data_IF_932347974230
#
_entry.id   IF_932347974230
#
_cell.length_a   1.000
_cell.length_b   1.000
_cell.length_c   1.000
_cell.angle_alpha   90.00
_cell.angle_beta   90.00
_cell.angle_gamma   90.00
#
_symmetry.space_group_name_H-M   'P 1'
#
loop_
_entity.id
_entity.type
_entity.pdbx_description
1 polymer ?
#
# COMPACT_ATOMS: atom_id res chain seq x y z
N UNK A 1 -4.85 8.93 3.49
CA UNK A 1 -3.52 8.28 3.76
C UNK A 1 -3.45 7.07 2.92
N UNK A 2 -2.27 6.89 2.19
CA UNK A 2 -1.98 5.41 1.33
C UNK A 2 -0.81 4.71 2.67
N UNK A 3 -1.07 3.56 2.84
CA UNK A 3 0.08 2.80 3.52
C UNK A 3 0.20 1.84 2.95
N UNK A 4 1.62 0.89 2.04
CA UNK A 4 2.30 0.29 1.29
C UNK A 4 3.13 -0.36 2.23
N UNK A 5 2.78 -1.83 2.24
CA UNK A 5 3.53 -3.17 2.81
C UNK A 5 4.25 -3.75 1.39
N UNK A 6 5.13 -4.80 2.10
CA UNK A 6 5.74 -5.54 1.06
C UNK A 6 5.07 -6.88 0.73
N UNK A 7 4.33 -7.11 2.00
CA UNK A 7 3.42 -8.44 1.87
C UNK A 7 1.77 -8.56 2.49
N UNK A 8 1.22 -9.14 2.23
CA UNK A 8 -0.20 -9.85 3.12
C UNK A 8 -0.53 -10.09 4.29
N UNK A 9 0.48 -10.51 5.58
CA UNK A 9 0.72 -10.54 6.35
C UNK A 9 0.63 -9.62 7.42
N UNK A 10 2.04 -8.97 6.53
CA UNK A 10 2.19 -7.42 7.04
C UNK A 10 1.20 -6.37 6.68
N UNK A 11 0.49 -6.64 5.76
CA UNK A 11 -0.60 -5.87 5.81
C UNK A 11 -1.76 -6.31 6.82
N UNK A 12 -1.86 -7.25 7.23
CA UNK A 12 -3.04 -7.77 8.05
C UNK A 12 -2.20 -7.19 9.36
N UNK A 13 -1.32 -7.20 9.83
CA UNK A 13 -0.72 -6.78 11.11
C UNK A 13 -1.22 -5.41 11.01
N UNK A 14 -0.58 -4.23 10.53
CA UNK A 14 -0.47 -3.23 9.99
C UNK A 14 -1.95 -2.66 10.77
N UNK A 15 -2.96 -3.29 9.77
CA UNK A 15 -4.35 -3.15 9.65
C UNK A 15 -4.83 -3.51 11.16
N UNK A 16 -4.55 -4.21 11.46
CA UNK A 16 -4.62 -4.26 13.48
C UNK A 16 -4.13 -3.60 14.11
N UNK A 17 -3.15 -3.23 14.32
CA UNK A 17 -2.09 -2.49 14.56
C UNK A 17 -3.49 -0.95 14.89
N UNK A 18 -3.40 -0.20 13.50
CA UNK A 18 -3.96 0.88 13.15
C UNK A 18 -5.24 0.80 13.82
N UNK A 19 -6.16 -0.73 13.86
CA UNK A 19 -7.38 -0.69 14.01
C UNK A 19 -7.45 -0.50 16.21
N UNK A 20 -6.96 -0.99 16.42
CA UNK A 20 -6.26 -0.53 17.67
C UNK A 20 -6.45 0.38 18.03
N UNK A 21 -5.62 1.38 17.34
CA UNK A 21 -5.44 2.92 17.82
C UNK A 21 -6.33 4.07 17.68
N UNK A 22 -6.83 3.49 16.12
CA UNK A 22 -7.66 4.41 15.58
C UNK A 22 -9.25 4.19 16.07
N UNK A 23 -9.24 2.86 17.08
CA UNK A 23 -11.07 2.41 17.33
C UNK A 23 -11.67 3.59 17.94
N UNK A 24 -10.88 4.77 18.57
CA UNK A 24 -11.88 5.51 19.07
C UNK A 24 -12.33 7.13 18.38
N UNK A 25 -11.12 6.78 17.46
CA UNK A 25 -11.78 8.23 16.57
C UNK A 25 -12.97 7.79 15.17
N UNK A 26 -14.00 8.81 15.98
CA UNK A 26 -15.57 8.82 14.90
C UNK A 26 -14.98 9.67 13.78
N UNK A 27 -14.80 9.54 12.58
CA UNK A 27 -14.41 9.72 11.44
C UNK A 27 -13.08 8.94 10.52
N UNK A 28 -12.35 8.00 10.55
CA UNK A 28 -11.62 7.09 9.80
C UNK A 28 -12.62 6.42 9.24
N UNK A 29 -11.85 6.42 7.72
CA UNK A 29 -12.58 4.76 6.85
C UNK A 29 -11.63 4.08 6.48
N UNK A 30 -11.65 2.84 6.44
CA UNK A 30 -10.35 1.99 6.08
C UNK A 30 -11.00 1.24 5.09
N UNK A 31 -9.83 1.24 3.53
CA UNK A 31 -10.18 0.00 2.35
C UNK A 31 -9.10 -0.61 2.15
N UNK A 32 -8.58 -1.87 2.28
CA UNK A 32 -7.66 -2.76 1.95
C UNK A 32 -7.70 -3.07 1.06
N UNK A 33 -6.47 -3.39 -0.01
CA UNK A 33 -6.46 -3.28 -1.04
C UNK A 33 -5.37 -4.41 -1.34
N UNK A 34 -5.90 -5.33 -1.68
CA UNK A 34 -4.99 -6.68 -2.09
C UNK A 34 -5.20 -7.51 -3.21
N UNK A 35 -4.74 -8.71 -3.66
CA UNK A 35 -4.93 -9.80 -4.11
C UNK A 35 -5.30 -10.82 -3.01
N UNK A 36 -6.41 -11.21 -2.45
CA UNK A 36 -6.84 -12.21 -1.48
C UNK A 36 -7.54 -13.41 -2.77
N UNK A 37 -6.26 -14.15 -2.72
CA UNK A 37 -6.36 -15.62 -2.61
C UNK A 37 -7.43 -16.35 -2.45
N UNK A 38 -7.73 -16.41 -0.86
CA UNK A 38 -8.34 -17.03 -0.31
C UNK A 38 -10.03 -16.40 -0.39
N UNK A 39 -9.98 -15.05 -0.80
CA UNK A 39 -11.34 -14.82 -0.99
C UNK A 39 -12.47 -16.01 -2.16
N UNK A 40 -13.12 -16.93 -1.70
CA UNK A 40 -13.71 -18.09 -2.28
C UNK A 40 -13.39 -19.78 -2.18
N UNK A 41 -12.37 -20.09 -1.39
CA UNK A 41 -11.83 -21.37 -1.03
C UNK A 41 -12.41 -21.63 0.31
N UNK A 42 -13.24 -22.56 0.36
CA UNK A 42 -14.34 -22.88 0.99
C UNK A 42 -13.31 -23.56 1.84
N UNK A 43 -13.32 -23.70 3.40
CA UNK A 43 -12.25 -24.23 4.24
C UNK A 43 -11.99 -25.83 4.04
N UNK A 44 -12.36 -26.26 3.38
CA UNK A 44 -11.86 -28.23 3.04
C UNK A 44 -10.74 -28.46 2.33
N UNK A 45 -10.12 -27.92 1.83
CA UNK A 45 -8.75 -28.48 1.03
C UNK A 45 -7.89 -27.56 1.36
N UNK A 46 -7.15 -27.18 2.56
CA UNK A 46 -5.88 -26.70 2.91
C UNK A 46 -4.76 -27.71 3.73
N UNK A 47 -3.72 -27.74 2.45
CA UNK A 47 -2.70 -28.72 2.68
C UNK A 47 -2.38 -27.61 3.79
N UNK A 48 -1.14 -28.65 4.68
CA UNK A 48 -0.96 -27.72 6.03
C UNK A 48 0.17 -26.30 5.66
N UNK A 49 0.47 -26.13 5.33
CA UNK A 49 1.66 -25.40 4.62
C UNK A 49 1.04 -23.78 3.78
N UNK A 50 -0.31 -23.84 3.92
CA UNK A 50 -1.21 -22.58 3.32
C UNK A 50 -1.64 -21.96 4.67
N UNK A 51 -0.31 -20.70 4.64
CA UNK A 51 -1.13 -19.98 6.04
C UNK A 51 -1.66 -18.94 5.49
N UNK A 52 -3.12 -18.78 6.04
CA UNK A 52 -4.38 -18.18 5.87
C UNK A 52 -4.28 -16.60 6.47
N UNK A 53 -3.70 -16.08 5.95
CA UNK A 53 -3.72 -14.81 6.53
C UNK A 53 -5.43 -14.33 6.47
N UNK A 54 -6.30 -14.17 7.74
CA UNK A 54 -7.41 -13.33 7.83
C UNK A 54 -7.16 -11.95 7.96
N UNK A 55 -7.73 -11.12 6.65
CA UNK A 55 -7.84 -9.74 6.78
C UNK A 55 -8.53 -9.02 7.77
N UNK A 56 -8.14 -8.52 8.43
CA UNK A 56 -9.30 -7.57 10.07
C UNK A 56 -9.84 -6.33 9.14
N UNK A 57 -10.22 -6.33 7.95
CA UNK A 57 -11.09 -5.68 6.91
C UNK A 57 -11.65 -6.53 5.97
N UNK A 58 -12.24 -5.81 5.25
CA UNK A 58 -12.78 -6.56 3.85
C UNK A 58 -11.83 -6.11 3.07
N UNK A 59 -11.29 -6.82 1.95
CA UNK A 59 -9.75 -6.42 0.87
C UNK A 59 -10.47 -7.04 -0.30
N UNK A 60 -10.07 -6.25 -1.39
CA UNK A 60 -10.31 -6.47 -2.87
C UNK A 60 -9.66 -5.93 -3.43
N UNK A 61 -9.41 -6.64 -4.83
CA UNK A 61 -8.89 -5.32 -5.81
C UNK A 61 -9.53 -5.08 -7.02
N UNK A 62 -11.16 -5.08 -7.30
CA UNK A 62 -11.85 -4.48 -7.80
C UNK A 62 -12.08 -2.88 -7.82
N UNK A 63 -11.56 -2.18 -8.46
CA UNK A 63 -11.35 -0.68 -8.70
C UNK A 63 -12.61 -0.20 -8.63
N UNK A 64 -13.64 -0.62 -9.25
CA UNK A 64 -15.56 -0.44 -9.44
C UNK A 64 -15.61 -0.56 -8.00
N UNK A 65 -16.20 -1.49 -7.40
CA UNK A 65 -16.30 -1.54 -5.79
C UNK A 65 -15.84 -0.91 -4.96
N UNK A 66 -14.46 -0.77 -5.30
CA UNK A 66 -13.85 0.55 -4.28
C UNK A 66 -14.36 1.98 -4.81
N UNK A 67 -14.55 2.08 -5.42
CA UNK A 67 -14.45 3.38 -6.17
C UNK A 67 -16.03 4.28 -6.09
N UNK A 68 -16.99 2.83 -6.21
CA UNK A 68 -18.30 3.46 -5.74
C UNK A 68 -18.72 3.64 -3.90
N UNK A 69 -17.81 2.54 -3.35
CA UNK A 69 -17.90 2.72 -1.52
C UNK A 69 -17.03 3.98 -1.61
N UNK A 70 -15.58 4.47 -1.82
CA UNK A 70 -15.18 6.14 -1.86
C UNK A 70 -16.29 7.05 -2.56
N UNK A 71 -16.88 6.81 -3.09
CA UNK A 71 -18.17 7.87 -3.77
C UNK A 71 -19.29 8.09 -2.66
N UNK A 72 -19.74 6.81 -2.34
CA UNK A 72 -20.94 6.75 -1.22
C UNK A 72 -20.50 7.57 0.06
N UNK A 73 -19.05 7.46 0.75
CA UNK A 73 -18.73 8.21 1.55
C UNK A 73 -18.53 9.66 1.28
N UNK A 74 -18.05 10.25 -0.10
CA UNK A 74 -18.05 11.48 -0.18
C UNK A 74 -19.04 12.32 -0.76
N UNK A 75 -20.04 11.50 -0.80
CA UNK A 75 -22.02 12.06 -0.77
C UNK A 75 -22.28 12.32 0.00
N UNK A 76 -22.07 11.65 1.62
CA UNK A 76 -22.18 11.97 3.08
C UNK A 76 -21.74 13.11 3.61
N UNK A 77 -23.13 14.02 3.86
CA UNK A 77 -22.61 15.39 4.83
C UNK A 77 -21.51 15.34 5.79
N UNK A 78 -21.76 13.99 6.66
CA UNK A 78 -21.02 13.67 7.42
C UNK A 78 -19.39 13.64 7.30
N UNK A 79 -19.15 13.44 6.16
CA UNK A 79 -17.65 12.63 5.36
C UNK A 79 -16.57 14.37 5.57
N UNK A 80 -17.31 15.19 6.13
CA UNK A 80 -16.34 16.36 6.17
C UNK A 80 -15.39 16.36 7.12
N UNK A 81 -13.93 16.17 7.13
CA UNK A 81 -13.01 16.05 7.83
C UNK A 81 -12.59 14.71 8.47
N UNK A 82 -13.42 13.73 7.59
CA UNK A 82 -13.06 11.92 7.45
C UNK A 82 -11.56 11.64 7.38
N UNK A 83 -10.89 10.99 7.84
CA UNK A 83 -10.37 10.19 7.02
C UNK A 83 -10.00 9.03 6.21
N UNK A 84 -9.62 9.08 5.11
CA UNK A 84 -9.66 7.98 4.24
C UNK A 84 -7.93 7.27 4.44
N UNK A 85 -8.11 6.06 5.08
CA UNK A 85 -6.89 5.48 4.90
C UNK A 85 -6.93 3.94 3.69
N UNK A 86 -5.96 4.05 2.96
CA UNK A 86 -6.11 3.09 1.99
C UNK A 86 -4.49 1.87 1.99
N UNK A 87 -4.82 0.64 2.82
CA UNK A 87 -3.95 -0.15 2.66
C UNK A 87 -3.51 -0.97 1.92
N UNK A 88 -2.67 -1.36 1.27
CA UNK A 88 -2.16 -1.63 0.38
C UNK A 88 -1.18 -2.38 -0.07
N UNK A 89 -0.57 -3.78 -0.59
CA UNK A 89 0.59 -4.29 -0.79
C UNK A 89 1.33 -3.49 -2.17
N UNK A 90 2.41 -3.13 -2.13
CA UNK A 90 3.30 -3.12 -3.51
C UNK A 90 2.66 -3.35 -4.40
N UNK A 91 2.55 -4.93 -4.81
CA UNK A 91 1.74 -5.58 -5.80
C UNK A 91 0.63 -5.09 -6.52
N UNK A 92 -0.23 -4.44 -5.44
CA UNK A 92 -0.95 -4.17 -5.84
C UNK A 92 -1.50 -2.36 -5.98
N UNK A 93 0.28 -1.70 -6.42
CA UNK A 93 -0.36 -0.36 -6.56
C UNK A 93 -0.91 0.32 -7.72
N UNK A 94 -0.98 -1.24 -8.67
CA UNK A 94 -1.74 -0.48 -10.23
C UNK A 94 -3.12 -0.18 -10.27
N UNK A 95 -3.78 -0.86 -9.14
CA UNK A 95 -5.02 -1.05 -8.52
C UNK A 95 -5.30 0.52 -8.11
N UNK A 96 -4.22 0.99 -7.04
CA UNK A 96 -3.97 2.33 -6.29
C UNK A 96 -3.98 3.49 -7.80
N UNK A 97 -3.55 2.90 -8.70
CA UNK A 97 -3.21 4.06 -10.00
C UNK A 97 -4.26 4.09 -10.19
N UNK A 98 -4.79 3.02 -11.13
CA UNK A 98 -6.32 3.16 -11.45
C UNK A 98 -7.44 3.61 -10.88
N UNK A 99 -7.48 3.78 -9.36
CA UNK A 99 -8.40 4.11 -8.53
C UNK A 99 -8.46 5.50 -8.44
N UNK A 100 -7.13 6.40 -8.56
CA UNK A 100 -6.62 7.82 -9.06
C UNK A 100 -6.97 8.40 -9.85
N UNK A 101 -6.79 7.61 -10.93
CA UNK A 101 -7.55 8.15 -12.53
C UNK A 101 -9.10 8.14 -12.53
N UNK A 102 -9.29 7.07 -12.44
CA UNK A 102 -11.13 7.00 -11.80
C UNK A 102 -11.63 8.08 -11.12
N UNK A 103 -10.97 7.73 -9.83
CA UNK A 103 -12.11 8.92 -9.10
C UNK A 103 -11.13 10.77 -8.95
N UNK A 104 -10.42 10.70 -9.49
CA UNK A 104 -9.46 11.48 -9.95
C UNK A 104 -8.81 12.59 -8.28
N UNK A 105 -8.38 11.79 -7.24
CA UNK A 105 -7.93 12.48 -6.24
C UNK A 105 -6.01 12.09 -6.00
N UNK A 106 -5.77 12.94 -5.50
CA UNK A 106 -4.59 12.75 -4.39
C UNK A 106 -4.12 12.53 -3.12
N UNK A 107 -3.30 11.49 -2.69
CA UNK A 107 -3.00 11.58 -1.52
C UNK A 107 -2.30 12.29 -0.36
N UNK A 108 -3.16 12.70 0.42
CA UNK A 108 -1.79 13.95 1.07
C UNK A 108 -0.78 13.23 1.76
N UNK A 109 -1.04 12.09 1.91
CA UNK A 109 0.25 11.25 2.30
C UNK A 109 0.30 9.90 2.05
N UNK A 110 1.22 9.32 1.53
CA UNK A 110 1.85 7.56 1.51
C UNK A 110 3.09 6.97 2.47
N UNK A 111 2.62 6.29 3.18
CA UNK A 111 3.70 5.58 3.66
C UNK A 111 4.22 4.47 3.41
N UNK A 112 5.07 4.47 3.02
CA UNK A 112 6.33 3.37 2.47
C UNK A 112 6.72 2.56 3.75
N UNK A 113 6.12 1.10 3.81
CA UNK A 113 6.82 0.60 4.52
C UNK A 113 8.05 -0.48 4.32
N UNK A 114 8.95 -1.01 4.73
CA UNK A 114 10.40 -1.21 4.16
C UNK A 114 10.64 -1.21 3.21
N UNK A 115 11.37 0.36 3.18
CA UNK A 115 11.82 1.01 2.35
C UNK A 115 12.82 1.00 1.72
N UNK A 116 13.51 -0.27 1.94
CA UNK A 116 14.81 -0.18 1.32
C UNK A 116 14.25 -1.43 0.18
N UNK A 117 13.31 -1.41 -0.05
CA UNK A 117 12.85 -2.77 -1.14
C UNK A 117 12.53 -1.68 -2.40
N UNK A 118 12.04 -0.76 -2.22
CA UNK A 118 11.84 0.37 -3.30
C UNK A 118 12.92 1.26 -3.99
N UNK A 119 14.38 0.82 -3.37
CA UNK A 119 15.02 1.54 -3.91
C UNK A 119 15.99 0.48 -4.88
N UNK A 120 15.44 0.52 -6.07
CA UNK A 120 16.26 -0.98 -7.23
C UNK A 120 17.44 -1.24 -7.41
N UNK A 121 18.07 -1.67 -6.14
CA UNK A 121 19.29 -2.27 -5.80
C UNK A 121 18.82 -4.03 -6.02
N UNK A 122 18.33 -4.86 -6.10
CA UNK A 122 17.78 -5.92 -6.30
C UNK A 122 17.68 -6.27 -7.55
N UNK A 123 18.18 -7.33 -8.18
CA UNK A 123 19.09 -7.64 -9.93
C UNK A 123 17.76 -8.82 -9.95
N UNK A 124 16.50 -9.30 -9.36
CA UNK A 124 15.54 -9.99 -9.73
C UNK A 124 14.45 -8.95 -10.50
N UNK A 125 14.49 -8.77 -12.01
CA UNK A 125 14.06 -8.13 -12.78
C UNK A 125 12.23 -7.48 -12.58
N UNK A 126 11.52 -8.85 -12.23
CA UNK A 126 10.55 -9.23 -12.47
C UNK A 126 9.64 -8.29 -11.39
N UNK A 127 10.07 -8.23 -10.10
CA UNK A 127 9.45 -8.16 -8.63
C UNK A 127 9.95 -6.55 -8.60
N UNK A 128 10.72 -6.31 -9.14
CA UNK A 128 11.36 -4.63 -8.70
C UNK A 128 10.63 -3.81 -9.19
N UNK A 129 9.79 -4.05 -10.26
CA UNK A 129 8.95 -2.77 -10.97
C UNK A 129 8.14 -1.66 -10.12
N UNK A 130 7.05 -2.99 -9.65
CA UNK A 130 6.17 -2.42 -8.14
C UNK A 130 6.79 -1.85 -7.06
N UNK A 131 7.90 -1.90 -6.82
CA UNK A 131 8.10 -1.20 -5.73
C UNK A 131 8.98 -0.13 -5.85
N UNK A 132 9.04 -0.27 -7.05
CA UNK A 132 9.90 1.61 -7.53
C UNK A 132 8.48 2.70 -8.14
N UNK A 133 7.50 1.70 -8.58
CA UNK A 133 6.11 2.48 -8.87
C UNK A 133 5.93 3.65 -8.22
N UNK A 134 6.40 3.59 -6.69
CA UNK A 134 5.79 4.66 -5.71
C UNK A 134 6.48 6.10 -5.46
N UNK A 135 7.80 5.80 -6.03
CA UNK A 135 8.86 7.18 -6.56
C UNK A 135 8.17 7.96 -7.85
N UNK A 136 7.20 7.16 -8.48
CA UNK A 136 6.75 7.84 -10.05
C UNK A 136 5.44 9.39 -9.38
N UNK A 137 5.22 10.47 -9.33
CA UNK A 137 4.12 10.68 -8.87
C UNK A 137 3.53 11.22 -9.91
N UNK A 138 3.22 10.69 -11.49
CA UNK A 138 2.58 10.61 -12.39
C UNK A 138 2.13 9.37 -12.20
N UNK A 139 2.71 8.38 -11.60
CA UNK A 139 2.31 7.43 -11.51
C UNK A 139 1.03 6.88 -10.34
N UNK A 140 1.71 7.50 -8.90
CA UNK A 140 1.37 7.77 -7.58
C UNK A 140 0.90 9.03 -7.41
N UNK A 141 -0.33 9.66 -7.35
CA UNK A 141 0.06 10.86 -6.97
C UNK A 141 -0.03 11.35 -5.53
N UNK A 142 1.14 11.66 -5.02
CA UNK A 142 1.11 11.94 -3.28
C UNK A 142 1.44 13.30 -2.79
N UNK A 143 0.83 13.86 -1.98
CA UNK A 143 1.95 15.13 -1.96
C UNK A 143 2.92 14.93 -0.82
N UNK A 144 2.98 13.93 -0.11
CA UNK A 144 4.39 13.40 0.64
C UNK A 144 4.25 11.54 1.21
N UNK A 145 5.76 11.89 1.06
CA UNK A 145 6.04 10.36 1.01
C UNK A 145 6.76 10.47 2.51
N UNK A 146 6.31 9.15 2.90
CA UNK A 146 7.17 8.88 4.27
C UNK A 146 7.76 6.98 3.77
N UNK A 147 9.10 7.24 4.14
CA UNK A 147 9.54 6.39 3.91
C UNK A 147 10.19 5.47 5.24
N UNK A 148 9.87 4.34 5.47
CA UNK A 148 10.37 3.74 6.77
C UNK A 148 10.99 2.00 6.28
N UNK A 149 11.63 1.78 7.37
CA UNK A 149 12.52 0.76 7.32
C UNK A 149 13.57 0.29 8.00
N UNK A 150 13.09 -1.13 8.66
CA UNK A 150 13.91 -1.59 9.83
C UNK A 150 15.52 -1.58 9.70
N UNK A 151 15.60 -2.03 8.60
CA UNK A 151 17.28 -2.49 8.12
C UNK A 151 17.98 -1.03 7.40
N UNK A 152 18.53 -0.69 7.54
CA UNK A 152 19.72 0.86 6.66
C UNK A 152 20.59 -0.07 6.00
N UNK A 153 20.25 0.57 4.88
CA UNK A 153 21.56 -0.39 3.75
C UNK A 153 22.42 0.80 3.69
N UNK A 154 23.75 0.60 3.99
CA UNK A 154 24.76 0.45 4.04
C UNK A 154 25.24 0.78 2.71
N UNK A 155 25.34 1.08 1.77
CA UNK A 155 25.99 1.26 0.48
C UNK A 155 27.63 0.70 0.44
N UNK A 156 28.06 0.24 -0.32
CA UNK A 156 29.42 -0.06 -0.23
C UNK A 156 30.03 1.70 -1.06
N UNK A 157 31.47 2.06 -0.98
CA UNK A 157 31.59 3.42 -1.27
C UNK A 157 31.49 3.24 -2.79
N UNK A 158 31.59 2.33 -3.38
CA UNK A 158 31.67 1.92 -4.94
C UNK A 158 30.83 2.69 -5.10
N UNK A 159 29.10 2.01 -4.47
CA UNK A 159 27.82 2.53 -5.05
C UNK A 159 27.32 4.05 -4.50
N UNK A 160 28.07 4.44 -3.93
CA UNK A 160 27.73 6.06 -3.48
C UNK A 160 28.59 6.76 -4.76
N UNK A 161 29.78 6.35 -4.95
CA UNK A 161 30.45 7.23 -6.04
C UNK A 161 29.67 6.91 -7.49
N UNK A 162 29.02 5.61 -7.75
CA UNK A 162 28.31 5.76 -9.11
C UNK A 162 26.88 6.21 -9.10
N UNK A 163 25.99 6.47 -7.76
CA UNK A 163 25.45 7.39 -7.48
C UNK A 163 25.34 8.93 -7.84
N UNK A 164 26.64 9.43 -7.06
CA UNK A 164 26.97 10.40 -7.48
C UNK A 164 27.58 10.99 -8.58
N UNK A 165 27.84 10.13 -10.05
CA UNK A 165 28.38 10.39 -11.06
C UNK A 165 27.04 10.34 -11.77
N UNK A 166 25.79 9.56 -11.40
CA UNK A 166 24.30 10.04 -12.25
C UNK A 166 23.47 11.17 -11.31
N UNK A 167 23.91 11.87 -10.68
CA UNK A 167 23.32 12.85 -10.10
C UNK A 167 22.77 12.48 -9.17
N UNK A 168 22.53 11.55 -8.70
CA UNK A 168 21.81 10.93 -6.83
C UNK A 168 21.83 11.91 -6.07
N UNK A 169 22.30 13.04 -5.64
CA UNK A 169 22.13 13.41 -3.92
C UNK A 169 21.18 13.49 -2.88
#
# INVERSE_FOLDING_TARGET
>A
ILYLVPSIPLLSQTILEWKSQLSYSEGCDRFGICSDNTAGKTRRNLNADEITVNMPIPSTTDVTRISEQLNRLKKDIHDRGRIHFFFSTYQSIDVIHELQEKCGFEFDRAICDEAHRTIGAYKDEDDNTDFTKIHDNSFIRAKKRLYRTATEKIYSSVAKADAEEEGWS
#
